data_IF_521376544629
#
_entry.id   IF_521376544629
#
_cell.length_a   1.000
_cell.length_b   1.000
_cell.length_c   1.000
_cell.angle_alpha   90.00
_cell.angle_beta   90.00
_cell.angle_gamma   90.00
#
_symmetry.space_group_name_H-M   'P 1'
#
loop_
_entity.id
_entity.type
_entity.pdbx_description
1 polymer ?
#
# COMPACT_ATOMS: atom_id res chain seq x y z
N UNK A 1 15.68 2.36 0.94
CA UNK A 1 14.70 1.24 1.79
C UNK A 1 14.07 0.32 0.61
N UNK A 2 14.48 -1.27 0.81
CA UNK A 2 14.31 -2.29 -0.14
C UNK A 2 13.13 -2.91 0.53
N UNK A 3 12.42 -3.53 -0.88
CA UNK A 3 10.95 -4.05 0.20
C UNK A 3 11.46 -5.65 -1.20
N UNK A 4 11.09 -6.69 -0.21
CA UNK A 4 11.30 -8.07 -0.19
C UNK A 4 10.05 -8.84 -0.29
N UNK A 5 9.61 -9.56 -1.53
CA UNK A 5 8.38 -10.21 -0.88
C UNK A 5 8.69 -11.94 -1.15
N UNK A 6 8.26 -12.54 -0.06
CA UNK A 6 8.97 -13.99 0.26
C UNK A 6 7.58 -14.99 0.05
N UNK A 7 7.78 -15.79 -0.84
CA UNK A 7 6.54 -16.62 -1.20
C UNK A 7 5.03 -16.02 -1.12
N UNK A 8 4.96 -14.75 -1.39
CA UNK A 8 3.49 -13.97 -0.88
C UNK A 8 2.23 -14.85 -1.44
N UNK A 9 1.77 -15.30 -1.09
CA UNK A 9 0.10 -15.81 -1.78
C UNK A 9 -0.91 -15.27 -1.24
N UNK A 10 -1.97 -14.82 -1.81
CA UNK A 10 -3.13 -14.23 -1.69
C UNK A 10 -4.41 -15.18 -2.24
N UNK A 11 -5.06 -16.01 -1.61
CA UNK A 11 -6.61 -16.43 -2.18
C UNK A 11 -7.49 -15.76 -1.24
N UNK A 12 -8.46 -15.47 -1.93
CA UNK A 12 -9.96 -15.04 -1.62
C UNK A 12 -10.82 -16.11 -1.68
N UNK A 13 -11.96 -16.23 -0.89
CA UNK A 13 -12.72 -17.29 -0.71
C UNK A 13 -13.70 -17.02 -2.48
N UNK A 14 -14.21 -18.27 -2.67
CA UNK A 14 -15.21 -17.82 -3.89
C UNK A 14 -16.59 -17.78 -3.25
N UNK A 15 -17.07 -16.64 -3.89
CA UNK A 15 -18.51 -16.33 -4.18
C UNK A 15 -19.73 -17.12 -4.44
N UNK A 16 -19.54 -18.10 -5.27
CA UNK A 16 -19.74 -19.17 -5.81
C UNK A 16 -20.24 -20.31 -4.98
N UNK A 17 -21.55 -20.53 -4.72
CA UNK A 17 -22.12 -21.51 -3.45
C UNK A 17 -21.64 -23.07 -4.14
N UNK A 18 -21.85 -23.21 -5.31
CA UNK A 18 -21.71 -24.47 -6.51
C UNK A 18 -20.29 -24.71 -6.48
N UNK A 19 -19.34 -24.07 -6.54
CA UNK A 19 -17.79 -24.16 -6.76
C UNK A 19 -16.72 -23.48 -5.29
N UNK A 20 -16.34 -24.01 -4.37
CA UNK A 20 -16.02 -23.23 -3.42
C UNK A 20 -14.56 -23.52 -3.50
N UNK A 21 -13.96 -23.36 -4.55
CA UNK A 21 -12.47 -22.91 -4.83
C UNK A 21 -12.48 -22.00 -4.69
N UNK A 22 -11.15 -21.81 -3.66
CA UNK A 22 -10.32 -20.04 -3.54
C UNK A 22 -9.66 -19.61 -4.65
N UNK A 23 -10.13 -18.21 -5.13
CA UNK A 23 -9.35 -17.41 -6.50
C UNK A 23 -8.25 -17.22 -5.49
N UNK A 24 -7.10 -17.64 -6.45
CA UNK A 24 -6.10 -17.23 -6.01
C UNK A 24 -5.25 -16.02 -6.61
N UNK A 25 -5.37 -14.74 -6.10
CA UNK A 25 -5.31 -13.52 -6.72
C UNK A 25 -3.09 -13.33 -6.76
N UNK A 26 -3.01 -13.71 -5.81
CA UNK A 26 -1.17 -13.68 -6.36
C UNK A 26 -0.73 -15.42 -5.52
N UNK A 27 0.37 -16.03 -6.51
CA UNK A 27 0.65 -17.57 -5.43
C UNK A 27 2.02 -17.29 -5.78
N UNK A 28 2.90 -17.37 -4.88
CA UNK A 28 3.80 -17.91 -4.34
C UNK A 28 4.83 -17.22 -4.91
N UNK A 29 4.66 -15.77 -4.73
CA UNK A 29 5.28 -14.46 -5.59
C UNK A 29 6.47 -14.51 -4.92
N UNK A 30 7.71 -14.35 -5.25
CA UNK A 30 9.11 -13.83 -4.48
C UNK A 30 9.82 -12.79 -5.19
N UNK A 31 10.17 -11.56 -4.85
CA UNK A 31 10.04 -10.71 -6.02
C UNK A 31 11.38 -9.55 -4.33
N UNK A 32 12.35 -9.04 -4.97
CA UNK A 32 13.06 -7.87 -4.22
C UNK A 32 13.28 -6.26 -5.33
N UNK A 33 12.52 -5.41 -4.55
CA UNK A 33 12.24 -4.13 -5.07
C UNK A 33 13.81 -3.95 -4.39
N UNK A 34 15.14 -3.86 -4.95
CA UNK A 34 15.82 -3.15 -4.44
C UNK A 34 15.79 -1.23 -4.26
N UNK A 35 16.56 -0.78 -3.31
CA UNK A 35 16.48 0.66 -2.79
C UNK A 35 17.08 1.62 -3.53
N UNK A 36 16.04 2.49 -3.77
CA UNK A 36 16.53 3.38 -4.99
C UNK A 36 16.10 3.19 -6.60
N UNK A 37 15.13 1.98 -6.39
CA UNK A 37 14.73 1.55 -8.19
C UNK A 37 13.39 1.89 -8.01
N UNK A 38 12.88 1.92 -9.21
CA UNK A 38 11.89 2.29 -9.89
C UNK A 38 11.34 1.24 -10.33
N UNK A 39 10.33 0.17 -10.20
CA UNK A 39 9.54 -1.15 -10.41
C UNK A 39 8.53 -0.60 -11.32
N UNK A 40 7.73 -1.35 -12.31
CA UNK A 40 6.91 -0.93 -12.71
C UNK A 40 5.90 -3.05 -12.50
N UNK A 41 4.85 -3.07 -12.47
CA UNK A 41 4.44 -4.36 -12.84
C UNK A 41 3.64 -4.24 -13.48
N UNK A 42 3.90 -4.85 -14.81
CA UNK A 42 2.88 -4.86 -16.26
C UNK A 42 2.19 -6.42 -16.18
N UNK A 43 0.77 -6.34 -17.02
CA UNK A 43 0.27 -7.63 -16.91
C UNK A 43 -1.03 -6.95 -17.03
N UNK A 44 -1.89 -8.30 -18.35
CA UNK A 44 -3.54 -7.76 -18.19
C UNK A 44 -4.39 -7.58 -17.04
N UNK A 45 -5.73 -7.08 -17.36
CA UNK A 45 -6.30 -6.94 -16.13
C UNK A 45 -6.61 -8.57 -15.47
N UNK A 46 -6.76 -7.97 -13.99
CA UNK A 46 -6.90 -9.64 -13.35
C UNK A 46 -5.99 -10.81 -13.19
N UNK A 47 -4.47 -9.79 -13.24
CA UNK A 47 -3.26 -10.75 -13.12
C UNK A 47 -2.65 -10.77 -11.69
N UNK A 48 -3.21 -9.91 -10.98
CA UNK A 48 -2.91 -9.69 -9.36
C UNK A 48 -1.68 -8.53 -8.96
N UNK A 49 -2.03 -7.43 -9.71
CA UNK A 49 -0.71 -6.42 -9.83
C UNK A 49 -1.39 -5.56 -8.59
N UNK A 50 -2.86 -5.06 -8.92
CA UNK A 50 -3.18 -4.11 -7.60
C UNK A 50 -3.47 -4.90 -6.15
N UNK A 51 -4.00 -6.64 -6.37
CA UNK A 51 -3.50 -7.04 -5.31
C UNK A 51 -1.86 -7.44 -4.54
N UNK A 52 -1.39 -7.07 -5.48
CA UNK A 52 0.31 -7.24 -5.17
C UNK A 52 0.38 -6.03 -4.39
N UNK A 53 0.28 -4.58 -4.76
CA UNK A 53 0.48 -3.53 -4.25
C UNK A 53 -0.17 -3.31 -3.01
N UNK A 54 -1.80 -3.99 -2.88
CA UNK A 54 -2.19 -3.75 -1.73
C UNK A 54 -2.02 -4.59 -0.50
N UNK A 55 -1.47 -5.61 -0.66
CA UNK A 55 -0.45 -6.70 0.26
C UNK A 55 0.86 -5.65 0.64
N UNK A 56 1.69 -5.08 -0.05
CA UNK A 56 2.53 -4.51 -0.01
C UNK A 56 1.80 -2.91 1.08
N UNK A 57 0.85 -2.36 0.77
CA UNK A 57 0.53 -0.91 1.40
C UNK A 57 0.10 -1.41 2.98
N UNK A 58 -0.10 -3.27 2.46
CA UNK A 58 -1.23 -3.35 4.30
C UNK A 58 -2.37 -3.07 4.30
N UNK A 59 -3.21 -2.79 2.72
CA UNK A 59 -4.48 -2.74 3.15
C UNK A 59 -5.11 -4.24 3.33
N UNK A 60 -4.87 -5.10 2.67
CA UNK A 60 -5.07 -6.84 2.93
C UNK A 60 -4.02 -7.18 3.46
N UNK A 61 -4.41 -8.37 3.79
CA UNK A 61 -3.11 -9.40 4.53
C UNK A 61 -3.12 -10.56 3.95
N UNK A 62 -1.95 -11.22 4.13
CA UNK A 62 -1.29 -12.47 2.71
C UNK A 62 -1.96 -13.27 3.54
N UNK A 63 -2.62 -14.67 2.83
CA UNK A 63 -2.82 -15.81 3.26
C UNK A 63 -1.66 -16.73 3.81
N UNK A 64 -0.52 -15.88 2.88
CA UNK A 64 0.87 -16.99 3.04
C UNK A 64 2.17 -15.68 2.57
N UNK A 65 2.83 -16.71 3.25
CA UNK A 65 4.68 -15.35 3.21
C UNK A 65 4.79 -14.59 3.82
N UNK A 66 5.46 -13.47 3.53
CA UNK A 66 6.50 -12.74 4.12
C UNK A 66 6.52 -11.34 3.32
N UNK A 67 6.66 -10.36 4.45
CA UNK A 67 6.83 -8.61 3.49
C UNK A 67 7.66 -7.65 4.50
N UNK A 68 9.27 -7.44 3.66
CA UNK A 68 10.14 -7.36 4.54
C UNK A 68 10.34 -5.92 4.07
N UNK A 69 10.31 -4.24 4.47
CA UNK A 69 11.18 -3.59 4.61
C UNK A 69 12.30 -3.50 4.90
N UNK A 70 13.54 -3.55 4.39
CA UNK A 70 14.72 -3.27 4.64
C UNK A 70 15.02 -4.79 5.38
N UNK A 71 15.10 -4.31 6.44
CA UNK A 71 14.98 -5.87 7.60
C UNK A 71 14.29 -5.99 8.46
N UNK A 72 13.20 -5.80 8.58
CA UNK A 72 11.72 -5.19 9.40
C UNK A 72 10.75 -6.12 8.48
N UNK A 73 10.46 -7.17 9.58
CA UNK A 73 9.39 -7.61 8.29
C UNK A 73 7.88 -7.15 9.05
N UNK A 74 7.09 -6.53 8.23
CA UNK A 74 6.02 -5.84 7.85
C UNK A 74 4.36 -6.57 8.29
N UNK A 75 4.86 -7.65 7.55
CA UNK A 75 3.45 -8.95 7.13
C UNK A 75 2.57 -8.53 7.89
N UNK A 76 2.27 -8.21 9.17
CA UNK A 76 1.58 -8.17 10.27
C UNK A 76 1.21 -6.73 10.20
N UNK A 77 1.84 -6.08 10.33
CA UNK A 77 1.66 -4.32 10.55
C UNK A 77 0.71 -3.64 9.94
N UNK A 78 -0.43 -2.78 10.25
CA UNK A 78 -0.80 -2.20 9.57
C UNK A 78 -0.85 -1.21 8.67
N UNK A 79 -1.12 -0.70 7.59
CA UNK A 79 -0.87 0.28 6.73
C UNK A 79 -0.28 1.63 7.25
N UNK A 80 -0.82 2.17 8.50
CA UNK A 80 -0.44 3.40 9.25
C UNK A 80 0.73 3.53 9.89
N UNK A 81 1.44 2.35 9.89
CA UNK A 81 2.69 1.79 10.33
C UNK A 81 3.51 1.18 9.45
N UNK A 82 3.39 1.36 7.99
CA UNK A 82 4.30 0.56 7.60
C UNK A 82 5.22 2.04 6.96
N UNK A 83 4.62 3.19 6.83
CA UNK A 83 5.20 4.62 6.32
C UNK A 83 5.68 4.50 4.55
N UNK A 84 4.49 4.09 4.34
CA UNK A 84 4.65 4.05 2.58
C UNK A 84 3.37 4.90 2.08
N UNK A 85 3.20 5.06 1.45
CA UNK A 85 2.30 6.07 0.46
C UNK A 85 2.05 5.23 -0.91
N UNK A 86 0.65 4.77 -0.96
CA UNK A 86 -0.19 4.56 -1.91
C UNK A 86 -1.46 5.33 -2.65
N UNK A 87 -1.23 5.12 -3.79
CA UNK A 87 -1.86 6.52 -5.06
C UNK A 87 -2.73 5.11 -5.80
N UNK A 88 -4.19 5.18 -5.13
CA UNK A 88 -5.20 4.70 -5.75
C UNK A 88 -5.11 5.06 -7.34
N UNK A 89 -6.06 4.26 -8.27
CA UNK A 89 -6.29 4.52 -9.43
C UNK A 89 -7.58 5.73 -9.75
N UNK A 90 -8.15 5.84 -9.04
CA UNK A 90 -9.25 6.84 -8.86
C UNK A 90 -8.18 7.92 -7.88
N UNK A 91 -7.07 7.79 -7.79
CA UNK A 91 -6.84 8.87 -6.63
C UNK A 91 -7.02 9.39 -5.05
N UNK A 92 -8.53 8.69 -4.87
CA UNK A 92 -9.23 8.32 -3.85
C UNK A 92 -9.28 10.01 -3.25
N UNK A 93 -9.49 10.74 -4.00
CA UNK A 93 -9.85 12.19 -3.31
C UNK A 93 -11.09 12.42 -2.50
N UNK A 94 -11.06 12.94 -1.48
CA UNK A 94 -12.19 13.45 -0.53
C UNK A 94 -13.21 14.13 -1.22
N UNK A 95 -14.27 14.20 -1.77
CA UNK A 95 -14.71 15.39 -2.33
C UNK A 95 -15.26 16.48 -2.08
N UNK A 96 -15.67 16.65 -0.14
CA UNK A 96 -15.76 17.19 0.46
C UNK A 96 -15.12 18.15 1.11
N UNK A 97 -13.70 17.82 0.95
CA UNK A 97 -12.53 18.76 1.15
C UNK A 97 -12.18 19.66 -0.21
N UNK A 98 -11.43 20.57 0.24
CA UNK A 98 -10.78 21.50 -0.90
C UNK A 98 -9.53 20.77 -1.27
N UNK A 99 -9.21 21.46 -2.49
CA UNK A 99 -7.35 20.84 -2.54
C UNK A 99 -6.41 20.63 -1.90
N UNK A 100 -6.12 22.01 -1.17
CA UNK A 100 -5.59 22.36 -0.01
C UNK A 100 -5.49 21.26 1.31
N UNK A 101 -6.75 21.19 1.75
CA UNK A 101 -7.22 20.12 2.50
C UNK A 101 -6.92 18.68 1.99
N UNK A 102 -7.09 18.15 0.75
CA UNK A 102 -6.84 16.80 0.40
C UNK A 102 -5.37 16.44 0.37
N UNK A 103 -4.51 17.95 0.69
CA UNK A 103 -3.18 17.87 0.59
C UNK A 103 -2.56 17.73 2.06
N UNK A 104 -3.26 18.52 2.92
CA UNK A 104 -2.63 18.98 4.34
C UNK A 104 -3.36 18.05 4.90
N UNK A 105 -4.88 17.16 4.93
CA UNK A 105 -4.94 16.48 5.66
C UNK A 105 -3.85 15.42 6.95
N UNK A 106 -3.42 14.81 6.06
CA UNK A 106 -2.13 13.86 6.63
C UNK A 106 -1.67 14.48 7.60
N UNK A 107 -1.23 15.59 7.28
CA UNK A 107 -0.51 16.02 8.00
C UNK A 107 -0.89 17.01 9.09
N UNK A 108 -2.45 17.36 9.35
CA UNK A 108 -3.20 17.93 9.90
C UNK A 108 -3.26 16.76 11.12
N UNK A 109 -3.23 15.31 10.93
CA UNK A 109 -3.59 14.40 11.60
C UNK A 109 -2.35 13.94 12.77
N UNK A 110 -1.08 14.70 12.25
CA UNK A 110 -0.09 14.20 13.25
C UNK A 110 -0.34 15.14 14.59
N UNK A 111 0.01 13.94 15.53
CA UNK A 111 -0.32 14.25 17.20
C UNK A 111 1.10 15.00 17.83
N UNK A 112 1.07 15.30 18.65
CA UNK A 112 2.22 16.07 19.81
C UNK A 112 3.35 16.57 18.60
N UNK A 113 4.43 16.76 19.30
CA UNK A 113 5.69 16.90 18.40
C UNK A 113 5.30 16.54 16.75
N UNK A 114 4.95 15.62 16.50
CA UNK A 114 4.89 15.37 14.94
C UNK A 114 4.12 16.32 14.37
N UNK A 115 3.12 17.17 15.13
CA UNK A 115 2.45 17.82 14.28
C UNK A 115 2.88 18.99 13.71
N UNK A 116 2.98 19.54 12.42
CA UNK A 116 3.86 20.32 11.36
C UNK A 116 3.48 21.41 12.06
N UNK A 117 3.92 22.90 11.95
CA UNK A 117 3.57 24.05 12.13
C UNK A 117 2.87 24.69 11.04
N UNK A 118 1.78 25.73 10.82
CA UNK A 118 1.26 26.66 9.44
C UNK A 118 2.21 26.58 8.19
N UNK A 119 3.16 26.97 8.50
CA UNK A 119 4.62 27.16 7.94
C UNK A 119 5.24 26.13 7.31
N UNK A 120 4.99 24.65 7.83
CA UNK A 120 5.66 23.50 7.52
C UNK A 120 4.70 22.72 6.54
N UNK A 121 3.49 23.37 6.47
CA UNK A 121 1.85 22.72 6.13
C UNK A 121 2.24 23.35 4.23
N UNK A 122 2.27 24.82 4.85
CA UNK A 122 2.68 25.68 3.53
C UNK A 122 3.23 24.42 2.58
N UNK A 123 4.76 24.95 3.06
CA UNK A 123 5.89 24.30 2.66
C UNK A 123 5.45 22.95 1.45
N UNK A 124 4.73 22.04 2.15
CA UNK A 124 3.98 20.92 1.90
C UNK A 124 3.46 21.21 0.66
N UNK A 125 2.28 21.83 0.46
CA UNK A 125 1.69 22.28 -0.58
C UNK A 125 2.45 22.91 -1.72
N UNK A 126 3.41 23.92 -1.45
CA UNK A 126 4.28 24.21 -2.52
C UNK A 126 5.00 23.16 -3.44
N UNK A 127 5.38 22.27 -3.01
CA UNK A 127 5.98 20.90 -3.54
C UNK A 127 5.05 20.06 -4.39
N UNK A 128 4.17 20.33 -4.41
CA UNK A 128 3.01 19.31 -5.07
C UNK A 128 2.43 19.60 -5.76
#
# INVERSE_FOLDING_TARGET
MEVILQNLTKKFPSRDRKNRRDVIAVNDFTFKIPDGRLIGLLGPSGCGKSTTLNLISGLIKPTGGRIFFGTDDVTDLPPEHRGIGLVFQNYALYPHLTVRQNITFPLENLKGRDKLTKAQLRRSEERR
#
